data_IF_975600831992
#
_entry.id   IF_975600831992
#
_cell.length_a   1.000
_cell.length_b   1.000
_cell.length_c   1.000
_cell.angle_alpha   90.00
_cell.angle_beta   90.00
_cell.angle_gamma   90.00
#
_symmetry.space_group_name_H-M   'P 1'
#
loop_
_entity.id
_entity.type
_entity.pdbx_description
1 polymer ?
#
# COMPACT_ATOMS: atom_id res chain seq x y z
N UNK A 1 15.89 -15.06 9.44
CA UNK A 1 14.49 -14.54 9.63
C UNK A 1 14.22 -13.57 8.46
N UNK A 2 13.51 -13.75 7.53
CA UNK A 2 12.87 -13.04 6.43
C UNK A 2 12.01 -12.08 7.29
N UNK A 3 12.00 -10.37 7.08
CA UNK A 3 11.58 -9.24 7.50
C UNK A 3 9.48 -9.72 7.20
N UNK A 4 9.45 -9.01 7.71
CA UNK A 4 7.87 -8.87 7.22
C UNK A 4 7.70 -8.34 5.86
N UNK A 5 8.58 -7.32 5.50
CA UNK A 5 8.74 -6.45 4.35
C UNK A 5 8.91 -7.38 3.03
N UNK A 6 9.74 -8.34 3.42
CA UNK A 6 10.39 -9.30 2.22
C UNK A 6 9.30 -10.46 2.36
N UNK A 7 8.40 -10.62 3.30
CA UNK A 7 7.35 -11.60 2.85
C UNK A 7 5.97 -10.78 2.21
N UNK A 8 6.38 -9.74 2.84
CA UNK A 8 5.11 -8.62 1.75
C UNK A 8 5.20 -9.27 0.38
N UNK A 9 6.27 -8.01 0.25
CA UNK A 9 7.11 -8.40 -1.26
C UNK A 9 7.07 -9.64 -1.93
N UNK A 10 7.23 -10.44 -1.52
CA UNK A 10 7.44 -11.93 -2.17
C UNK A 10 5.51 -12.12 -2.63
N UNK A 11 4.81 -11.74 -1.33
CA UNK A 11 3.24 -11.95 -1.84
C UNK A 11 2.83 -11.40 -2.46
N UNK A 12 3.20 -10.03 -2.51
CA UNK A 12 3.02 -9.19 -4.03
C UNK A 12 3.74 -9.95 -5.27
N UNK A 13 4.79 -10.42 -5.18
CA UNK A 13 4.79 -10.72 -6.79
C UNK A 13 4.30 -12.09 -6.97
N UNK A 14 3.97 -13.08 -5.97
CA UNK A 14 3.14 -13.84 -6.55
C UNK A 14 1.57 -13.32 -6.68
N UNK A 15 1.24 -12.07 -5.88
CA UNK A 15 -0.24 -11.90 -6.36
C UNK A 15 -0.30 -10.93 -8.21
N UNK A 16 1.15 -10.73 -8.26
CA UNK A 16 1.16 -9.71 -9.81
C UNK A 16 1.59 -11.15 -10.72
N UNK A 17 1.91 -12.47 -10.36
CA UNK A 17 2.01 -13.38 -11.35
C UNK A 17 0.60 -14.09 -12.33
N UNK A 18 1.38 -14.48 -13.29
CA UNK A 18 0.36 -15.36 -14.31
C UNK A 18 -0.43 -16.20 -13.84
N UNK A 19 0.08 -17.11 -12.81
CA UNK A 19 -0.14 -18.41 -12.48
C UNK A 19 -1.59 -17.81 -11.50
N UNK A 20 -3.04 -18.39 -12.17
CA UNK A 20 -3.98 -18.07 -11.22
C UNK A 20 -3.99 -19.11 -9.95
N UNK A 21 -3.69 -20.06 -9.41
CA UNK A 21 -2.96 -20.81 -8.29
C UNK A 21 -2.71 -19.88 -7.38
N UNK A 22 -0.74 -19.76 -7.47
CA UNK A 22 -0.58 -18.68 -7.31
C UNK A 22 -1.00 -17.08 -6.79
N UNK A 23 -1.93 -16.40 -7.57
CA UNK A 23 -2.53 -15.29 -7.71
C UNK A 23 -3.82 -15.83 -6.29
N UNK A 24 -4.32 -16.76 -5.78
CA UNK A 24 -5.55 -16.66 -5.11
C UNK A 24 -4.78 -17.05 -3.39
N UNK A 25 -3.26 -18.02 -3.51
CA UNK A 25 -3.22 -18.15 -2.29
C UNK A 25 -2.85 -17.02 -1.98
N UNK A 26 -2.06 -16.01 -2.72
CA UNK A 26 -1.31 -14.36 -2.21
C UNK A 26 -2.15 -13.58 -1.58
N UNK A 27 -3.82 -13.95 -2.71
CA UNK A 27 -4.88 -12.57 -2.13
C UNK A 27 -5.32 -13.41 -0.65
N UNK A 28 -4.81 -14.57 -0.58
CA UNK A 28 -5.54 -15.29 0.94
C UNK A 28 -4.54 -14.52 1.78
N UNK A 29 -3.53 -14.71 1.26
CA UNK A 29 -2.77 -14.01 2.57
C UNK A 29 -2.25 -12.84 2.58
N UNK A 30 -2.61 -11.91 1.33
CA UNK A 30 -2.57 -10.62 1.77
C UNK A 30 -3.97 -10.29 2.73
N UNK A 31 -5.28 -10.98 2.45
CA UNK A 31 -6.30 -10.99 3.44
C UNK A 31 -5.98 -10.94 5.39
N UNK A 32 -5.12 -11.65 5.03
CA UNK A 32 -4.45 -11.96 6.69
C UNK A 32 -3.27 -11.24 7.37
N UNK A 33 -2.80 -10.28 6.11
CA UNK A 33 -1.97 -9.25 6.58
C UNK A 33 -2.88 -8.05 6.54
N UNK A 34 -3.92 -7.66 6.39
CA UNK A 34 -4.79 -6.29 6.23
C UNK A 34 -5.38 -6.54 7.57
N UNK A 35 -5.16 -7.19 8.70
CA UNK A 35 -5.63 -7.59 9.85
C UNK A 35 -3.97 -7.10 11.15
N UNK A 36 -2.72 -7.43 10.33
CA UNK A 36 -1.78 -7.25 11.33
C UNK A 36 -1.22 -5.81 11.47
N UNK A 37 -0.69 -5.58 12.46
CA UNK A 37 -0.32 -4.20 12.74
C UNK A 37 0.59 -3.54 12.23
N UNK A 38 0.87 -2.22 11.66
CA UNK A 38 1.91 -1.88 11.17
C UNK A 38 2.02 -1.91 9.79
N UNK A 39 1.29 -3.25 9.49
CA UNK A 39 1.17 -3.68 7.42
C UNK A 39 1.06 -2.66 6.62
N UNK A 40 0.21 -1.64 6.91
CA UNK A 40 -0.48 -0.42 5.75
C UNK A 40 0.63 0.37 5.98
N UNK A 41 1.63 0.89 6.78
CA UNK A 41 2.90 1.62 6.90
C UNK A 41 4.08 0.70 6.02
N UNK A 42 4.24 -0.67 6.22
CA UNK A 42 5.35 -1.62 5.45
C UNK A 42 4.84 -1.44 4.12
N UNK A 43 3.35 -1.40 3.69
CA UNK A 43 3.11 -1.54 2.57
C UNK A 43 3.22 -0.23 1.43
N UNK A 44 3.26 0.78 2.34
CA UNK A 44 3.53 2.18 1.49
C UNK A 44 4.94 2.22 1.12
N UNK A 45 6.04 1.55 2.56
CA UNK A 45 7.22 1.39 2.03
C UNK A 45 7.53 0.81 0.84
N UNK A 46 7.05 -0.06 0.56
CA UNK A 46 7.31 -1.08 -0.65
C UNK A 46 6.47 -0.18 -1.92
N UNK A 47 4.86 0.36 -1.65
CA UNK A 47 5.25 0.92 -3.13
C UNK A 47 5.96 2.42 -3.22
N UNK A 48 6.26 3.00 -2.60
CA UNK A 48 7.18 3.94 -2.82
C UNK A 48 8.72 3.58 -3.02
N UNK A 49 9.34 2.47 -2.76
CA UNK A 49 10.56 1.97 -3.28
C UNK A 49 10.47 1.92 -5.27
N UNK A 50 11.37 2.74 -5.49
CA UNK A 50 11.49 2.95 -6.59
C UNK A 50 12.47 1.74 -7.43
N UNK A 51 12.97 1.21 -6.47
CA UNK A 51 13.81 0.01 -6.82
C UNK A 51 12.81 -1.58 -7.38
N UNK A 52 11.82 -1.21 -7.00
CA UNK A 52 10.92 -2.15 -7.29
C UNK A 52 10.29 -2.08 -8.38
N UNK A 53 9.65 -3.71 -9.31
CA UNK A 53 9.16 -3.59 -10.44
C UNK A 53 7.16 -2.96 -10.28
N UNK A 54 7.15 -2.06 -10.83
CA UNK A 54 6.02 -0.88 -11.47
C UNK A 54 5.08 -2.02 -10.84
N UNK A 55 4.70 -2.95 -11.19
CA UNK A 55 3.19 -3.64 -11.27
C UNK A 55 3.04 -4.14 -9.94
N UNK A 56 4.06 -4.67 -9.20
CA UNK A 56 3.88 -4.74 -7.57
C UNK A 56 3.40 -3.86 -7.28
N UNK A 57 3.93 -2.38 -7.14
CA UNK A 57 3.95 -1.16 -6.73
C UNK A 57 2.56 -0.58 -6.89
N UNK A 58 2.50 -0.79 -8.24
CA UNK A 58 0.72 -0.42 -8.49
C UNK A 58 -0.15 -1.50 -8.08
N UNK A 59 0.01 -3.01 -8.02
CA UNK A 59 -0.87 -3.71 -7.54
C UNK A 59 -0.80 -3.53 -5.76
N UNK A 60 0.17 -3.08 -5.29
CA UNK A 60 0.32 -2.57 -3.73
C UNK A 60 -0.66 -1.84 -3.17
N UNK A 61 -0.51 -0.69 -4.02
CA UNK A 61 -1.25 0.95 -4.21
C UNK A 61 -2.86 0.67 -4.65
N UNK A 62 -3.57 -0.59 -5.09
CA UNK A 62 -4.70 -0.75 -5.60
C UNK A 62 -5.06 -1.57 -3.91
N UNK A 63 -4.53 -2.57 -3.56
CA UNK A 63 -4.54 -2.72 -2.03
C UNK A 63 -4.61 -2.47 -1.28
N UNK A 64 -3.77 -1.55 -0.87
CA UNK A 64 -3.98 -0.14 0.20
C UNK A 64 -5.23 0.66 0.10
N UNK A 65 -5.21 0.91 -1.32
CA UNK A 65 -6.59 1.69 -1.50
C UNK A 65 -7.71 1.39 -1.04
N UNK A 66 -7.93 -0.10 -1.11
CA UNK A 66 -9.00 -0.93 -0.76
C UNK A 66 -9.03 -1.09 0.40
N UNK A 67 -8.16 -1.61 1.09
CA UNK A 67 -8.04 -1.74 2.62
C UNK A 67 -8.11 -0.92 3.67
N UNK A 68 -7.27 -0.13 3.11
CA UNK A 68 -7.72 1.33 3.68
C UNK A 68 -9.11 2.08 3.53
N UNK A 69 -10.15 1.56 2.60
CA UNK A 69 -11.39 1.81 2.10
C UNK A 69 -12.24 1.06 3.44
N UNK A 70 -12.05 0.26 3.42
CA UNK A 70 -12.38 -0.85 4.25
C UNK A 70 -12.11 -0.94 6.14
N UNK A 71 -10.82 -0.56 6.29
CA UNK A 71 -10.39 -0.40 7.48
C UNK A 71 -10.49 0.90 7.98
N UNK A 72 -10.69 2.05 7.81
CA UNK A 72 -10.24 3.03 7.67
C UNK A 72 -11.32 3.83 9.33
N UNK A 73 -12.78 3.57 8.96
CA UNK A 73 -13.26 3.83 9.93
C UNK A 73 -13.42 3.08 11.18
N UNK A 74 -13.43 4.23 12.10
CA UNK A 74 -13.60 3.40 13.76
C UNK A 74 -14.37 2.37 14.02
N UNK A 75 -15.62 2.41 13.41
CA UNK A 75 -16.86 1.44 13.64
C UNK A 75 -16.09 0.00 12.63
N UNK A 76 -15.61 -0.42 11.91
CA UNK A 76 -14.66 -1.41 11.34
C UNK A 76 -14.49 -2.31 12.32
N UNK A 77 -14.98 -3.45 12.30
CA UNK A 77 -14.04 -4.46 13.51
C UNK A 77 -12.45 -5.06 13.55
N UNK A 78 -12.19 -4.50 12.08
CA UNK A 78 -10.52 -4.42 12.47
C UNK A 78 -10.02 -3.36 12.00
N UNK A 79 -10.50 -1.82 12.80
CA UNK A 79 -9.97 -0.64 12.36
C UNK A 79 -8.51 -0.25 12.27
N UNK A 80 -8.06 -0.05 11.65
CA UNK A 80 -6.92 0.63 12.07
C UNK A 80 -6.44 1.55 12.70
N UNK A 81 -4.76 0.79 13.84
CA UNK A 81 -4.89 2.14 14.77
C UNK A 81 -4.46 3.19 14.37
N UNK A 82 -5.18 4.11 15.51
CA UNK A 82 -4.63 5.72 15.37
C UNK A 82 -3.61 6.26 14.84
N UNK A 83 -2.61 5.86 15.71
CA UNK A 83 -1.14 5.51 15.49
C UNK A 83 -0.39 5.38 14.30
N UNK A 84 -0.92 4.29 13.52
CA UNK A 84 -0.86 3.78 12.58
C UNK A 84 -1.27 4.55 11.18
N UNK A 85 -2.59 5.20 11.70
CA UNK A 85 -3.26 6.27 10.10
C UNK A 85 -2.22 7.68 10.50
N UNK A 86 -1.49 8.15 11.60
CA UNK A 86 -0.88 9.11 11.55
C UNK A 86 0.19 9.06 10.70
N UNK A 87 0.56 7.57 11.09
CA UNK A 87 2.04 6.92 10.40
C UNK A 87 2.28 7.09 8.75
N UNK A 88 0.84 6.94 8.55
CA UNK A 88 0.37 6.76 6.81
C UNK A 88 0.02 7.77 6.64
N UNK A 89 -0.83 8.77 6.96
CA UNK A 89 -1.14 10.43 6.85
C UNK A 89 0.25 11.00 6.95
N UNK A 90 1.59 10.65 7.04
CA UNK A 90 2.63 11.78 6.98
C UNK A 90 3.53 11.25 5.84
N UNK A 91 3.51 9.74 5.45
CA UNK A 91 4.51 8.79 4.96
C UNK A 91 3.74 9.51 3.42
N UNK A 92 2.36 9.67 3.38
CA UNK A 92 1.99 10.12 2.44
C UNK A 92 2.27 11.84 1.52
N UNK A 93 1.54 12.64 2.73
CA UNK A 93 2.33 13.80 2.91
C UNK A 93 3.70 14.34 2.44
N UNK A 94 4.78 13.45 2.95
CA UNK A 94 5.93 13.25 2.73
C UNK A 94 6.68 13.05 1.15
N UNK A 95 5.59 11.91 0.57
CA UNK A 95 5.64 11.61 -0.68
C UNK A 95 5.44 12.62 -1.58
N UNK A 96 4.08 13.13 -1.47
CA UNK A 96 3.65 14.69 -2.01
C UNK A 96 4.48 15.50 -2.60
N UNK A 97 5.66 15.43 -1.47
CA UNK A 97 6.44 16.89 -0.99
C UNK A 97 7.75 16.53 -1.84
N UNK A 98 7.92 14.80 -2.25
CA UNK A 98 9.38 14.59 -2.67
C UNK A 98 8.37 14.54 -4.25
N UNK A 99 7.37 14.22 -4.59
CA UNK A 99 6.73 14.17 -5.82
C UNK A 99 6.56 15.77 -6.56
N UNK A 100 6.08 16.53 -5.83
CA UNK A 100 5.61 18.21 -6.10
C UNK A 100 7.45 18.52 -6.49
N UNK A 101 8.56 18.04 -5.68
CA UNK A 101 9.32 18.34 -5.76
C UNK A 101 10.55 17.98 -7.29
N UNK A 102 10.13 16.55 -7.32
CA UNK A 102 10.99 16.13 -8.71
C UNK A 102 9.79 15.47 -9.87
N UNK A 103 9.05 16.72 -10.21
CA UNK A 103 8.69 16.77 -11.78
C UNK A 103 9.20 16.68 -12.56
N UNK A 104 9.61 15.51 -13.03
CA UNK A 104 10.34 15.48 -14.72
C UNK A 104 10.10 13.51 -15.02
N UNK A 105 9.72 12.87 -14.19
CA UNK A 105 9.20 11.41 -14.78
C UNK A 105 7.70 10.89 -14.73
N UNK A 106 7.02 10.54 -16.32
CA UNK A 106 5.97 10.50 -16.37
C UNK A 106 5.31 8.83 -15.38
N UNK A 107 5.91 7.87 -15.11
CA UNK A 107 6.07 7.08 -14.11
C UNK A 107 5.29 7.09 -12.62
N UNK A 108 5.34 8.39 -12.38
CA UNK A 108 4.90 8.76 -11.34
C UNK A 108 3.35 9.07 -10.88
N UNK A 109 3.23 9.69 -12.09
CA UNK A 109 1.62 9.88 -12.21
C UNK A 109 0.52 9.23 -11.81
N UNK A 110 0.48 8.10 -12.41
CA UNK A 110 -0.17 7.03 -12.16
C UNK A 110 -0.38 6.48 -10.62
N UNK A 111 1.04 6.20 -9.99
CA UNK A 111 1.23 6.04 -8.35
C UNK A 111 0.46 7.23 -7.75
N UNK A 112 1.21 8.67 -7.99
CA UNK A 112 0.16 9.55 -7.15
C UNK A 112 -1.29 9.87 -7.27
N UNK A 113 -2.01 9.89 -8.36
CA UNK A 113 -3.36 9.85 -8.74
C UNK A 113 -4.07 8.93 -7.84
N UNK A 114 -3.97 7.46 -7.65
CA UNK A 114 -4.53 6.93 -7.26
C UNK A 114 -3.97 6.97 -5.72
N UNK A 115 -3.11 7.43 -5.03
CA UNK A 115 -2.95 8.10 -3.89
C UNK A 115 -3.00 9.48 -3.29
N UNK A 116 -3.29 10.20 -4.13
CA UNK A 116 -4.31 11.13 -3.99
C UNK A 116 -5.61 11.49 -3.84
N UNK A 117 -6.29 10.56 -4.43
CA UNK A 117 -8.03 10.19 -4.23
C UNK A 117 -7.54 9.51 -2.76
N UNK A 118 -6.74 8.72 -2.72
CA UNK A 118 -7.09 8.11 -1.22
C UNK A 118 -6.79 9.18 0.12
N UNK A 119 -5.41 10.46 0.24
CA UNK A 119 -5.87 11.49 0.70
C UNK A 119 -6.96 12.12 1.14
N UNK A 120 -7.12 12.48 0.06
CA UNK A 120 -8.63 13.47 0.35
C UNK A 120 -9.78 12.78 1.17
N UNK A 121 -9.76 10.86 0.87
CA UNK A 121 -11.02 10.73 1.88
C UNK A 121 -10.11 10.29 2.79
N UNK A 122 -9.02 10.11 3.35
CA UNK A 122 -8.27 10.36 4.83
C UNK A 122 -8.20 11.43 5.56
N UNK A 123 -8.89 12.94 4.81
CA UNK A 123 -8.88 13.82 5.39
C UNK A 123 -10.32 14.19 6.00
N UNK A 124 -11.60 13.72 5.73
CA UNK A 124 -12.71 13.71 5.98
C UNK A 124 -12.66 12.62 7.24
#
# INVERSE_FOLDING_TARGET
MASPRDQLLITLSEAASQQPEQIKVAEERLKQWEIAPEFYSTLLDIIFDRSIDVNIRFLGAIFFKNGVDRYWRKTSKHAVNPNEKAKIRNRLLSFMDEAHNQVSNAGNTVCCDSIKNCTTRLSQ
#
